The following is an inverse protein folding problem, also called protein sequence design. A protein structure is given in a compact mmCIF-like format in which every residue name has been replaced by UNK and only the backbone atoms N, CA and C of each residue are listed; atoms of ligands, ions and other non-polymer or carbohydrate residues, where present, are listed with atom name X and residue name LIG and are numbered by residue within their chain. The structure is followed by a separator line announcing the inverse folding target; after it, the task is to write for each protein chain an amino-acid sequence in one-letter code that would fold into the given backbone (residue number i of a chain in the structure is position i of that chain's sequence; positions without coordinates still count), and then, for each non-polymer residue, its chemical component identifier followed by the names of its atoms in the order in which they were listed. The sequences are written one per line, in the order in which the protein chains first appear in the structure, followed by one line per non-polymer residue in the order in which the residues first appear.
data_IF_179052244944
#
_entry.id   IF_179052244944
#
_cell.length_a   1.000
_cell.length_b   1.000
_cell.length_c   1.000
_cell.angle_alpha   90.00
_cell.angle_beta   90.00
_cell.angle_gamma   90.00
#
_symmetry.space_group_name_H-M   'P 1'
#
loop_
_entity.id
_entity.type
_entity.pdbx_description
1 polymer ?
#
# COMPACT_ATOMS: atom_id res chain seq x y z
N UNK A 1 13.44 5.81 12.17
CA UNK A 1 14.11 4.74 11.75
C UNK A 1 12.66 3.85 11.22
N UNK A 2 12.60 2.97 9.88
CA UNK A 2 11.44 2.50 9.33
C UNK A 2 11.55 1.10 10.16
N UNK A 3 10.40 0.52 10.30
CA UNK A 3 10.60 -0.71 10.71
C UNK A 3 10.90 -1.77 10.21
N UNK A 4 10.78 -2.10 9.09
CA UNK A 4 11.07 -2.92 7.78
C UNK A 4 11.99 -2.09 6.77
N UNK A 5 12.76 -2.55 6.33
CA UNK A 5 13.72 -2.44 5.20
C UNK A 5 13.20 -3.40 3.89
N UNK A 6 13.49 -2.87 2.78
CA UNK A 6 13.82 -3.10 1.43
C UNK A 6 13.63 -4.72 1.19
N UNK A 7 15.14 -5.20 1.76
CA UNK A 7 15.31 -6.76 1.56
C UNK A 7 14.59 -7.34 2.21
N UNK A 8 14.36 -7.15 3.66
CA UNK A 8 13.16 -7.96 4.51
C UNK A 8 12.14 -7.97 4.17
N UNK A 9 11.47 -7.34 3.43
CA UNK A 9 10.05 -6.86 2.95
C UNK A 9 10.45 -7.97 2.05
N UNK A 10 11.09 -8.25 0.83
CA UNK A 10 11.66 -9.01 -0.26
C UNK A 10 11.41 -10.66 0.15
N UNK A 11 12.65 -10.65 1.04
CA UNK A 11 12.38 -12.13 2.17
C UNK A 11 11.20 -12.46 2.42
N UNK A 12 10.40 -11.81 3.04
CA UNK A 12 9.00 -11.58 3.85
C UNK A 12 8.16 -12.39 2.25
N UNK A 13 8.44 -11.68 1.27
CA UNK A 13 7.03 -11.67 0.10
C UNK A 13 7.72 -13.45 -0.70
N UNK A 14 9.03 -13.63 -0.75
CA UNK A 14 9.91 -14.77 -1.30
C UNK A 14 8.99 -16.17 -0.37
N UNK A 15 9.50 -15.50 0.60
CA UNK A 15 9.03 -16.81 1.71
C UNK A 15 7.55 -17.06 1.20
N UNK A 16 6.70 -16.44 1.22
CA UNK A 16 4.83 -16.39 0.85
C UNK A 16 5.21 -17.23 -0.09
N UNK A 17 5.85 -16.95 -1.47
CA UNK A 17 5.61 -17.67 -2.79
C UNK A 17 6.13 -18.80 -2.58
N UNK A 18 7.30 -19.20 -2.07
CA UNK A 18 7.91 -20.62 -2.10
C UNK A 18 7.07 -21.50 -1.19
N UNK A 19 6.28 -21.20 0.26
CA UNK A 19 5.38 -21.88 1.05
C UNK A 19 3.71 -21.62 0.81
N UNK A 20 3.47 -22.16 -1.02
CA UNK A 20 2.24 -22.26 -0.97
C UNK A 20 1.42 -20.84 -0.77
N UNK A 21 1.77 -20.05 -0.60
CA UNK A 21 0.92 -18.75 -0.62
C UNK A 21 0.83 -18.98 1.46
N UNK A 22 0.96 -19.54 1.98
CA UNK A 22 0.50 -19.56 3.53
C UNK A 22 0.59 -17.89 4.04
N UNK A 23 -0.36 -17.56 4.22
CA UNK A 23 -0.43 -16.27 4.94
C UNK A 23 -0.01 -16.52 6.44
N UNK A 24 -0.64 -17.61 6.69
CA UNK A 24 -0.61 -18.09 8.54
C UNK A 24 1.12 -18.39 8.83
N UNK A 25 1.52 -19.25 8.25
CA UNK A 25 2.56 -19.84 8.48
C UNK A 25 4.05 -18.20 7.83
N UNK A 26 3.35 -17.95 7.04
CA UNK A 26 4.85 -16.59 6.85
C UNK A 26 4.45 -15.34 7.87
N UNK A 27 3.26 -15.04 8.61
CA UNK A 27 2.88 -14.50 9.70
C UNK A 27 3.66 -14.75 10.82
N UNK A 28 3.63 -16.20 10.64
CA UNK A 28 4.32 -16.57 12.35
C UNK A 28 5.99 -16.75 12.06
N UNK A 29 6.28 -16.63 10.74
CA UNK A 29 7.74 -17.30 10.81
C UNK A 29 8.43 -15.38 11.14
N UNK A 30 7.97 -14.24 10.57
CA UNK A 30 8.32 -13.21 10.48
C UNK A 30 7.87 -12.40 11.29
N UNK A 31 6.77 -12.46 12.49
CA UNK A 31 6.05 -12.02 13.04
C UNK A 31 5.47 -10.47 12.81
N UNK A 32 5.17 -10.95 11.29
CA UNK A 32 4.29 -9.81 10.62
C UNK A 32 3.06 -10.18 10.54
N UNK A 33 2.54 -9.03 10.70
CA UNK A 33 0.80 -9.00 10.86
C UNK A 33 0.00 -9.27 9.06
N UNK A 34 -1.11 -10.00 9.40
CA UNK A 34 -1.65 -10.41 8.21
C UNK A 34 -1.99 -9.37 7.38
N UNK A 35 -2.25 -8.07 8.14
CA UNK A 35 -2.55 -6.90 6.91
C UNK A 35 -1.40 -6.26 6.58
N UNK A 36 -0.36 -6.65 6.98
CA UNK A 36 1.19 -5.82 6.29
C UNK A 36 1.78 -6.67 5.41
N UNK A 37 1.48 -8.18 6.18
CA UNK A 37 1.71 -9.12 4.40
C UNK A 37 0.99 -8.94 3.56
N UNK A 38 -0.35 -9.19 3.61
CA UNK A 38 -1.43 -8.66 2.46
C UNK A 38 -0.78 -7.10 1.59
N UNK A 39 -0.36 -6.34 1.89
CA UNK A 39 -0.11 -5.40 1.48
C UNK A 39 1.26 -5.22 0.60
N UNK A 40 2.01 -6.12 0.86
CA UNK A 40 2.93 -5.83 0.43
C UNK A 40 3.35 -7.29 -0.75
N UNK A 41 2.19 -7.90 -0.34
CA UNK A 41 2.02 -8.59 -1.46
C UNK A 41 1.52 -8.22 -2.64
N UNK A 42 0.12 -7.62 -2.67
CA UNK A 42 -0.52 -6.18 -3.44
C UNK A 42 0.68 -5.67 -4.27
N UNK A 43 1.25 -5.05 -3.39
CA UNK A 43 2.59 -3.75 -4.07
C UNK A 43 3.48 -4.86 -4.80
N UNK A 44 3.91 -6.12 -4.49
CA UNK A 44 5.33 -6.19 -5.36
C UNK A 44 4.03 -7.11 -6.43
N UNK A 45 3.10 -7.72 -6.42
CA UNK A 45 2.02 -8.14 -8.02
C UNK A 45 1.73 -7.06 -8.71
N UNK A 46 1.70 -5.80 -8.10
CA UNK A 46 1.53 -4.31 -9.04
C UNK A 46 2.73 -4.17 -9.48
N UNK A 47 3.70 -3.83 -8.53
CA UNK A 47 5.24 -2.57 -8.83
C UNK A 47 6.52 -3.88 -9.05
N UNK A 48 6.11 -5.66 -8.66
CA UNK A 48 7.14 -5.89 -8.46
C UNK A 48 8.18 -4.95 -6.99
N UNK A 49 9.51 -5.62 -6.90
CA UNK A 49 10.58 -5.17 -6.01
C UNK A 49 10.38 -3.67 -5.61
N UNK A 50 9.75 -2.99 -6.77
CA UNK A 50 9.50 -1.27 -6.79
C UNK A 50 8.35 -1.07 -5.36
N UNK A 51 7.35 -1.98 -5.41
CA UNK A 51 6.47 -1.87 -4.95
C UNK A 51 7.12 -1.93 -3.16
N UNK A 52 7.66 -2.72 -3.00
CA UNK A 52 8.64 -3.25 -1.46
C UNK A 52 9.32 -1.96 -0.73
N UNK A 53 9.78 -0.90 -1.77
CA UNK A 53 10.69 0.40 -1.78
C UNK A 53 10.03 0.68 -0.14
N UNK A 54 11.39 1.08 0.62
CA UNK A 54 11.25 2.21 2.02
C UNK A 54 11.30 3.46 1.45
N UNK A 55 10.26 3.88 1.74
CA UNK A 55 9.95 5.54 1.68
C UNK A 55 10.86 5.95 2.77
N UNK A 56 11.79 6.78 2.46
CA UNK A 56 12.81 7.34 3.37
C UNK A 56 12.70 8.70 3.83
N UNK A 57 11.72 9.62 3.19
CA UNK A 57 10.69 10.88 3.22
C UNK A 57 9.53 10.70 3.46
N UNK A 58 8.68 11.30 4.24
CA UNK A 58 6.94 11.59 4.32
C UNK A 58 6.78 12.16 2.78
N UNK A 59 6.04 11.48 2.08
CA UNK A 59 5.75 11.73 1.09
C UNK A 59 4.54 12.99 1.32
N UNK A 60 4.41 14.42 1.01
CA UNK A 60 3.83 15.13 0.97
C UNK A 60 3.21 15.38 -0.21
N UNK A 61 1.38 15.05 -0.08
CA UNK A 61 0.79 14.98 -1.17
C UNK A 61 0.05 16.35 -1.43
N UNK A 62 0.18 16.90 -2.61
CA UNK A 62 -0.34 18.46 -3.01
C UNK A 62 -1.29 17.93 -3.11
N UNK A 63 -2.50 19.41 -2.99
CA UNK A 63 -3.93 19.38 -3.15
C UNK A 63 -4.32 18.73 -4.17
N UNK A 64 -3.80 19.45 -5.22
CA UNK A 64 -4.12 18.86 -6.82
C UNK A 64 -3.73 17.24 -6.83
N UNK A 65 -2.78 16.68 -6.50
CA UNK A 65 -2.63 15.53 -6.89
C UNK A 65 -3.82 14.91 -5.69
N UNK A 66 -4.17 15.16 -4.52
CA UNK A 66 -5.28 14.78 -3.89
C UNK A 66 -6.50 14.74 -4.22
N UNK A 67 -6.83 15.86 -5.26
CA UNK A 67 -8.30 15.98 -5.87
C UNK A 67 -8.22 15.10 -6.81
N UNK A 68 -7.12 14.98 -7.71
CA UNK A 68 -7.29 14.12 -8.95
C UNK A 68 -7.77 12.71 -8.40
N UNK A 69 -6.71 12.26 -7.55
CA UNK A 69 -6.67 10.67 -7.08
C UNK A 69 -8.24 10.28 -5.94
N UNK A 70 -8.90 11.45 -6.06
CA UNK A 70 -10.12 11.64 -5.10
C UNK A 70 -11.41 11.59 -6.50
N UNK A 71 -11.08 12.13 -7.33
CA UNK A 71 -11.68 12.49 -8.61
C UNK A 71 -12.25 10.83 -9.30
N UNK A 72 -10.84 10.31 -9.51
CA UNK A 72 -10.99 8.76 -10.10
C UNK A 72 -11.07 7.71 -9.22
N UNK A 73 -11.62 8.34 -7.78
CA UNK A 73 -12.31 7.26 -7.50
C UNK A 73 -13.82 7.22 -7.40
N UNK A 74 -14.49 8.86 -7.11
CA UNK A 74 -15.37 8.96 -7.67
C UNK A 74 -16.27 8.99 -8.76
N UNK A 75 -15.65 8.80 -9.52
CA UNK A 75 -16.23 8.33 -11.08
C UNK A 75 -16.03 7.06 -11.18
N UNK A 76 -16.18 6.54 -10.34
CA UNK A 76 -15.84 4.38 -10.01
C UNK A 76 -14.74 3.84 -11.07
N UNK A 77 -13.68 5.17 -11.92
CA UNK A 77 -13.01 4.32 -12.68
C UNK A 77 -12.13 3.66 -11.78
N UNK A 78 -11.82 3.40 -10.44
CA UNK A 78 -11.10 2.74 -9.53
C UNK A 78 -11.78 2.89 -8.23
N UNK A 79 -10.98 1.40 -7.69
CA UNK A 79 -11.52 0.82 -6.21
C UNK A 79 -10.08 1.98 -5.63
N UNK A 80 -10.33 2.11 -4.34
CA UNK A 80 -9.74 2.70 -3.23
C UNK A 80 -7.50 1.77 -3.19
N UNK A 81 -8.53 0.18 -3.47
CA UNK A 81 -7.18 -0.57 -3.32
C UNK A 81 -6.37 -0.68 -4.46
N UNK A 82 -7.28 -0.09 -5.49
CA UNK A 82 -6.52 0.08 -6.50
C UNK A 82 -6.01 1.32 -7.00
N UNK A 83 -6.46 2.19 -6.31
CA UNK A 83 -6.07 4.01 -6.55
C UNK A 83 -4.65 3.75 -5.66
N UNK A 84 -4.35 3.25 -4.77
CA UNK A 84 -3.00 3.26 -3.93
C UNK A 84 -1.95 2.65 -4.42
N UNK A 85 -2.10 1.26 -5.25
CA UNK A 85 -1.36 0.91 -5.93
C UNK A 85 -1.03 1.78 -6.76
N UNK A 86 -2.31 1.90 -8.09
CA UNK A 86 -1.68 2.65 -9.19
C UNK A 86 -1.20 3.92 -9.14
N UNK A 87 -1.76 4.95 -8.33
CA UNK A 87 -1.13 6.29 -7.51
C UNK A 87 0.44 6.02 -6.70
N UNK A 88 0.49 4.80 -6.20
CA UNK A 88 2.16 4.58 -5.56
C UNK A 88 1.81 4.89 -4.18
N UNK A 89 1.00 5.29 -3.52
CA UNK A 89 0.52 5.51 -2.33
C UNK A 89 0.94 4.54 -1.24
N UNK A 90 0.98 4.74 -0.25
CA UNK A 90 1.54 3.56 0.79
C UNK A 90 1.03 2.91 1.65
N UNK A 91 -0.41 3.41 1.60
CA UNK A 91 -1.45 2.95 2.18
C UNK A 91 -3.04 3.13 1.87
N UNK A 92 -3.68 2.20 1.69
CA UNK A 92 -5.00 2.42 1.16
C UNK A 92 -5.92 3.52 2.41
N UNK A 93 -5.52 3.34 3.89
CA UNK A 93 -6.21 4.52 4.66
C UNK A 93 -5.67 5.61 4.25
N UNK A 94 -4.43 6.26 3.31
CA UNK A 94 -4.79 7.52 3.74
C UNK A 94 -5.56 7.98 2.46
N UNK A 95 -6.08 7.33 1.27
CA UNK A 95 -6.74 8.01 0.69
C UNK A 95 -8.26 7.72 1.55
N UNK A 96 -8.63 6.83 1.97
CA UNK A 96 -9.91 6.75 3.18
C UNK A 96 -9.75 8.32 3.92
N UNK A 97 -8.78 8.66 4.37
CA UNK A 97 -8.62 9.85 4.95
C UNK A 97 -9.04 11.12 4.44
N UNK A 98 -8.63 11.14 3.26
CA UNK A 98 -8.59 12.11 1.93
C UNK A 98 -10.00 12.16 1.45
N UNK A 99 -10.83 11.25 0.97
CA UNK A 99 -12.11 10.93 0.96
C UNK A 99 -13.63 11.47 1.86
N UNK A 100 -13.07 11.28 3.13
CA UNK A 100 -14.00 11.87 4.14
C UNK A 100 -13.35 13.08 4.77
N UNK A 101 -12.00 13.63 4.12
CA UNK A 101 -11.29 15.43 4.47
C UNK A 101 -12.42 15.97 3.44
N UNK A 102 -12.08 15.07 2.06
CA UNK A 102 -13.30 15.93 0.91
C UNK A 102 -14.88 15.98 0.96
N UNK A 103 -15.48 14.47 1.59
CA UNK A 103 -16.86 14.97 2.04
C UNK A 103 -17.23 16.02 3.26
N UNK A 104 -16.44 16.11 4.32
CA UNK A 104 -16.73 16.78 5.17
C UNK A 104 -16.36 18.72 4.90
N UNK A 105 -15.22 18.74 4.06
CA UNK A 105 -14.67 20.03 4.38
C UNK A 105 -14.38 20.78 2.25
N UNK A 106 -14.64 19.66 1.46
CA UNK A 106 -14.92 20.16 0.28
C UNK A 106 -13.78 20.32 -0.68
N UNK A 107 -12.51 19.73 0.11
CA UNK A 107 -11.27 20.40 -0.65
C UNK A 107 -10.34 19.82 0.06
#
# INVERSE_FOLDING_TARGET
MTKYNQTFKQQVVDFYFQHEESLSLTCRTFTVSKRTLRRWIAQYQHSGIKGLAVLHTKRTYTPEFKYHVIQTIQNRDMTVEQAYLYFGIANPSTIHQWLKSFQQCGI
#
